data_IF_316027423161
#
_entry.id   IF_316027423161
#
_cell.length_a   1.000
_cell.length_b   1.000
_cell.length_c   1.000
_cell.angle_alpha   90.00
_cell.angle_beta   90.00
_cell.angle_gamma   90.00
#
_symmetry.space_group_name_H-M   'P 1'
#
loop_
_entity.id
_entity.type
_entity.pdbx_description
1 polymer ?
#
# COMPACT_ATOMS: atom_id res chain seq x y z
N UNK A 1 10.42 0.54 7.54
CA UNK A 1 10.58 0.34 8.99
C UNK A 1 10.67 1.67 9.73
N UNK A 2 11.14 2.71 9.04
CA UNK A 2 11.26 4.03 9.63
C UNK A 2 9.92 4.52 10.14
N UNK A 3 9.96 5.51 11.04
CA UNK A 3 8.74 6.07 11.62
C UNK A 3 7.86 6.69 10.53
N UNK A 4 8.50 7.32 9.55
CA UNK A 4 7.78 7.96 8.46
C UNK A 4 7.28 6.93 7.44
N UNK A 5 7.64 5.68 7.64
CA UNK A 5 7.22 4.62 6.74
C UNK A 5 5.91 4.00 7.22
N UNK A 6 5.65 4.14 8.51
CA UNK A 6 4.42 3.62 9.09
C UNK A 6 3.59 4.77 9.62
N UNK A 7 4.26 5.83 10.03
CA UNK A 7 3.57 7.00 10.53
C UNK A 7 3.29 7.98 9.41
N UNK A 8 4.16 8.02 8.41
CA UNK A 8 3.92 8.92 7.28
C UNK A 8 3.15 8.17 6.21
N UNK A 9 3.29 6.85 6.17
CA UNK A 9 2.58 6.07 5.19
C UNK A 9 1.18 5.71 5.67
N UNK A 10 1.01 5.56 6.97
CA UNK A 10 -0.29 5.21 7.52
C UNK A 10 -1.12 6.44 7.86
N UNK A 11 -0.47 7.57 8.07
CA UNK A 11 -1.19 8.80 8.43
C UNK A 11 -1.57 9.62 7.21
N UNK A 12 -0.67 9.71 6.25
CA UNK A 12 -0.91 10.49 5.05
C UNK A 12 -1.56 9.67 3.95
N UNK A 13 -1.17 8.41 3.86
CA UNK A 13 -1.69 7.54 2.83
C UNK A 13 -2.97 6.82 3.27
N UNK A 14 -3.10 6.58 4.57
CA UNK A 14 -4.29 5.90 5.08
C UNK A 14 -5.39 6.89 5.44
N UNK A 15 -5.10 8.19 5.30
CA UNK A 15 -6.08 9.23 5.62
C UNK A 15 -6.31 10.20 4.48
N UNK A 16 -5.51 10.13 3.44
CA UNK A 16 -5.69 11.04 2.32
C UNK A 16 -6.89 10.62 1.47
N UNK A 17 -7.65 11.60 0.94
CA UNK A 17 -8.84 11.32 0.11
C UNK A 17 -8.57 10.29 -0.98
N UNK A 18 -7.33 10.18 -1.39
CA UNK A 18 -6.95 9.23 -2.43
C UNK A 18 -6.96 7.80 -1.90
N UNK A 19 -6.80 7.66 -0.58
CA UNK A 19 -6.80 6.34 0.05
C UNK A 19 -8.06 5.55 -0.34
N UNK A 20 -9.14 6.28 -0.59
CA UNK A 20 -10.39 5.65 -0.96
C UNK A 20 -10.19 4.64 -2.09
N UNK A 21 -9.57 5.10 -3.16
CA UNK A 21 -9.30 4.25 -4.32
C UNK A 21 -7.96 3.56 -4.22
N UNK A 22 -6.95 4.29 -3.80
CA UNK A 22 -5.60 3.75 -3.67
C UNK A 22 -5.50 2.75 -2.53
N UNK A 23 -6.27 2.97 -1.46
CA UNK A 23 -6.24 2.07 -0.31
C UNK A 23 -7.26 0.95 -0.46
N UNK A 24 -8.37 1.24 -1.14
CA UNK A 24 -9.40 0.21 -1.33
C UNK A 24 -8.89 -0.86 -2.27
N UNK A 25 -8.21 -0.44 -3.32
CA UNK A 25 -7.65 -1.36 -4.30
C UNK A 25 -6.44 -2.08 -3.71
N UNK A 26 -5.68 -1.35 -2.90
CA UNK A 26 -4.50 -1.89 -2.25
C UNK A 26 -4.93 -2.83 -1.12
N UNK A 27 -5.90 -2.39 -0.34
CA UNK A 27 -6.40 -3.20 0.77
C UNK A 27 -7.10 -4.46 0.27
N UNK A 28 -7.58 -4.41 -0.98
CA UNK A 28 -8.25 -5.56 -1.58
C UNK A 28 -7.24 -6.64 -1.91
N UNK A 29 -6.09 -6.23 -2.41
CA UNK A 29 -5.02 -7.16 -2.75
C UNK A 29 -4.58 -7.92 -1.50
N UNK A 30 -4.29 -7.17 -0.45
CA UNK A 30 -3.88 -7.77 0.82
C UNK A 30 -5.00 -8.66 1.36
N UNK A 31 -6.23 -8.38 0.92
CA UNK A 31 -7.38 -9.17 1.35
C UNK A 31 -7.52 -10.41 0.48
N UNK A 32 -7.04 -10.32 -0.76
CA UNK A 32 -7.10 -11.43 -1.69
C UNK A 32 -5.90 -12.36 -1.49
N UNK A 33 -4.80 -11.79 -1.03
CA UNK A 33 -3.58 -12.56 -0.78
C UNK A 33 -3.69 -13.30 0.54
N UNK A 34 -4.39 -12.70 1.50
CA UNK A 34 -4.58 -13.32 2.80
C UNK A 34 -5.66 -14.39 2.72
N UNK A 35 -6.72 -14.09 1.97
CA UNK A 35 -7.82 -15.03 1.81
C UNK A 35 -7.32 -16.24 1.01
N UNK A 36 -6.31 -16.00 0.18
CA UNK A 36 -5.73 -17.07 -0.64
C UNK A 36 -4.63 -17.79 0.15
N UNK A 37 -4.04 -17.08 1.11
CA UNK A 37 -2.98 -17.66 1.93
C UNK A 37 -3.57 -18.52 3.04
N UNK A 38 -4.83 -18.28 3.37
CA UNK A 38 -5.52 -19.04 4.41
C UNK A 38 -5.48 -20.53 4.12
N UNK A 39 -5.70 -20.89 2.86
CA UNK A 39 -5.70 -22.30 2.46
C UNK A 39 -4.63 -22.57 1.42
N UNK A 40 -4.28 -21.53 0.65
CA UNK A 40 -3.28 -21.66 -0.40
C UNK A 40 -3.78 -22.60 -1.49
N UNK A 41 -4.99 -22.31 -1.98
CA UNK A 41 -5.61 -23.12 -3.04
C UNK A 41 -4.60 -23.45 -4.14
N UNK A 42 -3.63 -22.56 -4.33
CA UNK A 42 -2.60 -22.76 -5.35
C UNK A 42 -1.41 -21.85 -5.11
N UNK A 43 -0.22 -22.45 -4.98
CA UNK A 43 0.99 -21.70 -4.74
C UNK A 43 1.15 -20.59 -5.78
N UNK A 44 0.96 -20.96 -7.04
CA UNK A 44 1.06 -20.00 -8.13
C UNK A 44 -0.02 -18.93 -7.99
N UNK A 45 -1.13 -19.30 -7.36
CA UNK A 45 -2.24 -18.38 -7.14
C UNK A 45 -1.94 -17.45 -5.98
N UNK A 46 -1.37 -18.01 -4.92
CA UNK A 46 -1.02 -17.22 -3.74
C UNK A 46 0.25 -16.41 -3.98
N UNK A 47 1.10 -16.91 -4.87
CA UNK A 47 2.35 -16.23 -5.18
C UNK A 47 2.13 -15.15 -6.24
N UNK A 48 1.10 -15.33 -7.04
CA UNK A 48 0.78 -14.36 -8.07
C UNK A 48 0.02 -13.17 -7.49
N UNK A 49 -0.73 -13.44 -6.43
CA UNK A 49 -1.49 -12.40 -5.75
C UNK A 49 -0.56 -11.43 -5.03
N UNK A 50 0.48 -11.97 -4.41
CA UNK A 50 1.43 -11.14 -3.70
C UNK A 50 2.15 -10.20 -4.66
N UNK A 51 2.40 -10.69 -5.88
CA UNK A 51 3.05 -9.86 -6.88
C UNK A 51 2.29 -8.56 -7.06
N UNK A 52 0.98 -8.63 -6.87
CA UNK A 52 0.13 -7.46 -6.97
C UNK A 52 0.21 -6.64 -5.69
N UNK A 53 0.64 -7.27 -4.60
CA UNK A 53 0.76 -6.59 -3.32
C UNK A 53 1.79 -5.47 -3.40
N UNK A 54 3.03 -5.86 -3.66
CA UNK A 54 4.12 -4.91 -3.79
C UNK A 54 3.83 -3.92 -4.91
N UNK A 55 3.00 -4.34 -5.85
CA UNK A 55 2.63 -3.49 -6.96
C UNK A 55 1.59 -2.48 -6.52
N UNK A 56 0.57 -2.98 -5.84
CA UNK A 56 -0.46 -2.11 -5.31
C UNK A 56 0.09 -1.35 -4.09
N UNK A 57 1.30 -1.74 -3.66
CA UNK A 57 1.93 -1.06 -2.54
C UNK A 57 2.72 0.12 -3.06
N UNK A 58 3.29 -0.05 -4.24
CA UNK A 58 4.06 1.01 -4.88
C UNK A 58 3.24 2.29 -4.98
N UNK A 59 1.94 2.14 -5.24
CA UNK A 59 1.05 3.29 -5.35
C UNK A 59 0.86 3.95 -3.99
N UNK A 60 0.78 3.14 -2.95
CA UNK A 60 0.59 3.63 -1.59
C UNK A 60 1.91 4.19 -1.06
N UNK A 61 3.00 3.53 -1.42
CA UNK A 61 4.32 3.97 -1.01
C UNK A 61 4.77 5.15 -1.86
N UNK A 62 4.37 5.11 -3.12
CA UNK A 62 4.71 6.20 -4.05
C UNK A 62 4.03 7.49 -3.61
N UNK A 63 2.84 7.38 -3.02
CA UNK A 63 2.13 8.56 -2.56
C UNK A 63 2.97 9.35 -1.56
N UNK A 64 3.63 8.64 -0.65
CA UNK A 64 4.48 9.27 0.35
C UNK A 64 5.63 10.03 -0.32
N UNK A 65 6.19 9.42 -1.36
CA UNK A 65 7.28 10.05 -2.10
C UNK A 65 6.85 11.42 -2.59
N UNK A 66 5.65 11.49 -3.15
CA UNK A 66 5.11 12.74 -3.64
C UNK A 66 4.62 13.60 -2.47
N UNK A 67 4.44 12.96 -1.31
CA UNK A 67 3.98 13.65 -0.12
C UNK A 67 5.15 14.32 0.60
N UNK A 68 6.31 13.67 0.57
CA UNK A 68 7.50 14.21 1.23
C UNK A 68 8.13 15.31 0.37
N UNK A 69 7.87 15.27 -0.92
CA UNK A 69 8.42 16.27 -1.84
C UNK A 69 7.49 17.48 -1.95
N UNK A 70 6.22 17.28 -1.61
CA UNK A 70 5.25 18.35 -1.64
C UNK A 70 5.21 19.05 -0.29
N UNK A 71 5.38 18.27 0.77
CA UNK A 71 5.40 18.83 2.11
C UNK A 71 6.70 19.57 2.36
N UNK A 72 7.75 19.14 1.68
CA UNK A 72 9.04 19.81 1.84
C UNK A 72 9.18 20.92 0.81
N UNK A 73 8.45 20.81 -0.28
CA UNK A 73 8.48 21.83 -1.31
C UNK A 73 7.40 22.87 -1.02
N UNK A 74 6.28 22.40 -0.46
CA UNK A 74 5.18 23.27 -0.13
C UNK A 74 5.33 23.84 1.28
N UNK A 75 5.76 23.01 2.24
CA UNK A 75 5.94 23.48 3.60
C UNK A 75 7.36 23.96 3.81
N UNK A 76 8.30 23.34 3.10
CA UNK A 76 9.71 23.73 3.20
C UNK A 76 10.19 24.40 1.92
#
# INVERSE_FOLDING_TARGET
>A
MFHEFRDEISVLKANNPHFDKIFEKHNQLDDDIKTAEQQNASDAEVSHMKKQKLKLKDEIHSMIIEYREKQKSERA
#
